data_IF_461582274471
#
_entry.id   IF_461582274471
#
_cell.length_a   1.000
_cell.length_b   1.000
_cell.length_c   1.000
_cell.angle_alpha   90.00
_cell.angle_beta   90.00
_cell.angle_gamma   90.00
#
_symmetry.space_group_name_H-M   'P 1'
#
loop_
_entity.id
_entity.type
_entity.pdbx_description
1 polymer ?
#
# COMPACT_ATOMS: atom_id res chain seq x y z
N UNK A 1 -25.88 13.22 -1.67
CA UNK A 1 -25.87 13.36 -0.30
C UNK A 1 -23.85 13.79 -0.50
N UNK A 2 -23.17 14.59 0.56
CA UNK A 2 -22.11 14.67 0.11
C UNK A 2 -21.28 14.05 1.40
N UNK A 3 -20.36 13.30 0.59
CA UNK A 3 -19.24 12.98 2.17
C UNK A 3 -18.48 14.10 1.74
N UNK A 4 -18.70 14.63 3.10
CA UNK A 4 -17.45 15.37 3.96
C UNK A 4 -16.67 14.21 4.91
N UNK A 5 -15.74 14.11 4.75
CA UNK A 5 -15.14 13.75 5.55
C UNK A 5 -15.04 14.23 6.91
N UNK A 6 -14.97 13.65 7.76
CA UNK A 6 -15.42 14.16 8.76
C UNK A 6 -13.55 15.23 9.05
N UNK A 7 -13.52 16.43 9.63
CA UNK A 7 -12.53 16.83 9.95
C UNK A 7 -10.99 16.36 10.87
N UNK A 8 -11.98 14.91 11.53
CA UNK A 8 -10.88 14.07 12.23
C UNK A 8 -10.52 13.11 11.81
N UNK A 9 -10.75 13.02 10.89
CA UNK A 9 -10.04 11.37 9.47
C UNK A 9 -9.55 12.16 8.81
N UNK A 10 -9.07 13.24 8.28
CA UNK A 10 -8.17 13.70 7.97
C UNK A 10 -7.25 14.26 8.45
N UNK A 11 -7.27 14.51 9.98
CA UNK A 11 -6.54 14.68 11.12
C UNK A 11 -5.98 13.38 10.88
N UNK A 12 -6.29 12.39 11.15
CA UNK A 12 -5.85 10.88 11.34
C UNK A 12 -5.00 10.71 10.54
N UNK A 13 -5.89 10.52 9.05
CA UNK A 13 -4.90 10.41 8.03
C UNK A 13 -3.59 11.36 8.04
N UNK A 14 -3.47 12.17 8.01
CA UNK A 14 -2.20 12.91 8.20
C UNK A 14 -1.60 12.68 9.07
N UNK A 15 -1.72 12.21 10.37
CA UNK A 15 -0.71 11.12 11.22
C UNK A 15 -0.39 10.37 11.02
N UNK A 16 -1.29 9.11 10.57
CA UNK A 16 -0.49 8.06 9.70
C UNK A 16 0.45 8.34 9.03
N UNK A 17 -0.27 8.73 7.81
CA UNK A 17 1.58 9.62 6.78
C UNK A 17 2.67 9.91 7.40
N UNK A 18 2.57 10.72 8.57
CA UNK A 18 3.76 11.24 8.91
C UNK A 18 4.52 10.39 9.79
N UNK A 19 4.10 9.18 10.47
CA UNK A 19 4.23 8.34 11.25
C UNK A 19 4.85 6.86 9.91
N UNK A 20 3.96 6.91 8.88
CA UNK A 20 4.81 5.78 8.01
C UNK A 20 6.05 6.42 7.24
N UNK A 21 5.98 7.69 7.46
CA UNK A 21 6.90 8.77 6.71
C UNK A 21 8.97 8.26 8.29
N UNK A 22 8.54 8.80 8.85
CA UNK A 22 9.43 8.48 10.10
C UNK A 22 9.96 6.83 9.76
N UNK A 23 9.04 5.95 10.21
CA UNK A 23 9.61 4.59 10.06
C UNK A 23 10.08 4.35 8.80
N UNK A 24 9.52 4.34 8.27
CA UNK A 24 9.53 3.43 6.91
C UNK A 24 10.10 4.37 5.76
N UNK A 25 10.09 5.75 5.69
CA UNK A 25 10.28 6.41 4.27
C UNK A 25 11.79 6.64 4.23
N UNK A 26 12.43 6.39 4.94
CA UNK A 26 14.21 6.08 4.22
C UNK A 26 14.16 4.50 3.76
N UNK A 27 13.52 3.76 4.38
CA UNK A 27 13.57 2.23 3.61
C UNK A 27 12.64 1.91 2.13
N UNK A 28 11.68 2.86 2.02
CA UNK A 28 10.58 2.52 0.86
C UNK A 28 11.75 3.64 -0.12
N UNK A 29 12.11 4.82 -0.15
CA UNK A 29 13.09 5.57 -0.82
C UNK A 29 14.23 4.74 -1.23
N UNK A 30 14.65 4.12 -1.07
CA UNK A 30 15.79 2.90 -0.95
C UNK A 30 15.56 1.83 -1.77
N UNK A 31 14.47 1.27 -1.75
CA UNK A 31 13.49 0.42 -2.36
C UNK A 31 13.15 0.82 -3.80
N UNK A 32 12.44 2.21 -3.68
CA UNK A 32 12.27 2.69 -5.03
C UNK A 32 13.59 3.06 -6.11
N UNK A 33 14.42 3.33 -5.20
CA UNK A 33 15.72 3.88 -6.05
C UNK A 33 16.17 2.31 -6.50
N UNK A 34 16.15 1.66 -6.28
CA UNK A 34 16.45 0.19 -6.61
C UNK A 34 15.76 -0.09 -7.43
N UNK A 35 14.67 -0.30 -7.71
CA UNK A 35 13.77 -0.54 -8.65
C UNK A 35 13.66 0.36 -9.48
N UNK A 36 13.63 1.85 -9.56
CA UNK A 36 13.69 2.59 -10.87
C UNK A 36 15.12 3.16 -11.64
N UNK A 37 16.41 2.88 -10.83
CA UNK A 37 17.86 3.59 -11.11
C UNK A 37 17.69 4.83 -11.11
N UNK A 38 16.67 5.86 -10.86
CA UNK A 38 16.68 6.58 -11.03
C UNK A 38 15.95 7.47 -9.45
N UNK A 39 16.77 8.33 -8.68
CA UNK A 39 16.35 8.65 -7.38
C UNK A 39 15.11 9.81 -7.30
N UNK A 40 15.05 10.82 -8.76
CA UNK A 40 13.91 11.36 -9.03
C UNK A 40 12.54 10.77 -8.95
N UNK A 41 12.59 9.66 -9.36
CA UNK A 41 11.81 8.82 -10.17
C UNK A 41 11.24 7.77 -8.80
N UNK A 42 12.27 7.68 -7.73
CA UNK A 42 11.81 6.83 -6.91
C UNK A 42 10.91 7.42 -5.77
N UNK A 43 11.37 9.17 -5.41
CA UNK A 43 10.63 10.41 -5.07
C UNK A 43 9.28 10.12 -4.97
N UNK A 44 8.99 10.35 -6.57
CA UNK A 44 7.24 10.41 -7.31
C UNK A 44 6.97 9.34 -6.98
N UNK A 45 7.42 7.90 -6.88
CA UNK A 45 6.96 6.41 -6.45
C UNK A 45 6.52 6.48 -4.90
N UNK A 46 7.47 6.81 -3.84
CA UNK A 46 7.74 7.02 -2.68
C UNK A 46 5.94 7.78 -2.03
N UNK A 47 6.17 9.20 -2.38
CA UNK A 47 5.15 10.13 -2.61
C UNK A 47 3.84 9.85 -3.16
N UNK A 48 3.80 9.32 -4.01
CA UNK A 48 2.59 8.17 -4.37
C UNK A 48 2.53 7.16 -3.90
N UNK A 49 3.21 6.66 -2.96
CA UNK A 49 2.85 5.52 -2.29
C UNK A 49 2.32 5.96 -1.10
N UNK A 50 2.56 6.89 -0.54
CA UNK A 50 2.31 7.40 0.65
C UNK A 50 0.84 8.07 0.79
N UNK A 51 0.70 8.87 -0.59
CA UNK A 51 -0.78 9.58 -1.05
C UNK A 51 -1.96 8.01 -1.02
N UNK A 52 -1.88 7.03 -1.48
CA UNK A 52 -2.03 5.74 -1.80
C UNK A 52 -2.25 5.52 -0.02
N UNK A 53 -1.50 5.34 0.78
CA UNK A 53 -1.98 4.83 2.43
C UNK A 53 -2.42 5.92 3.02
N UNK A 54 -2.73 7.44 2.66
CA UNK A 54 -3.55 8.39 3.06
C UNK A 54 -4.89 7.65 2.95
N UNK A 55 -5.55 7.33 1.75
CA UNK A 55 -6.03 6.91 1.04
C UNK A 55 -7.33 5.48 1.51
N UNK A 56 -6.06 4.71 1.83
CA UNK A 56 -6.45 3.53 2.90
C UNK A 56 -6.09 3.80 4.27
N UNK A 57 -6.26 4.54 5.00
CA UNK A 57 -5.82 5.21 6.49
C UNK A 57 -6.59 4.25 7.18
N UNK A 58 -8.09 4.10 7.15
CA UNK A 58 -8.90 2.78 7.78
C UNK A 58 -8.27 2.09 7.82
N UNK A 59 -7.86 1.21 6.74
CA UNK A 59 -7.43 -0.28 6.48
C UNK A 59 -6.02 -0.52 7.26
N UNK A 60 -5.44 0.56 7.25
CA UNK A 60 -3.64 0.45 7.79
C UNK A 60 -3.71 1.18 9.17
N UNK A 61 -4.77 1.75 9.48
CA UNK A 61 -4.40 2.29 10.84
C UNK A 61 -5.21 1.07 12.01
N UNK A 62 -5.96 0.33 11.38
CA UNK A 62 -5.82 -0.94 12.17
C UNK A 62 -4.98 -2.22 12.18
N UNK A 63 -3.75 -1.81 11.35
CA UNK A 63 -2.66 -2.40 11.40
C UNK A 63 -1.69 -2.40 11.67
N UNK A 64 -0.76 -3.50 12.21
CA UNK A 64 0.58 -3.96 12.64
C UNK A 64 1.53 -4.19 11.54
N UNK A 65 2.83 -5.29 11.97
CA UNK A 65 3.30 -6.00 10.97
C UNK A 65 3.67 -5.93 9.96
N UNK A 66 2.29 -5.72 8.89
CA UNK A 66 2.18 -6.24 7.31
C UNK A 66 2.25 -4.65 6.68
N UNK A 67 1.95 -3.54 7.39
CA UNK A 67 2.19 -2.34 6.76
C UNK A 67 3.36 -2.21 6.13
N UNK A 68 4.43 -2.55 6.64
CA UNK A 68 5.65 -2.13 5.76
C UNK A 68 5.61 -3.58 4.26
N UNK A 69 5.25 -4.26 4.38
CA UNK A 69 4.95 -5.30 3.05
C UNK A 69 3.74 -4.65 2.11
N UNK A 70 2.86 -4.15 2.59
CA UNK A 70 1.75 -3.33 2.35
C UNK A 70 2.75 -2.46 1.23
N UNK A 71 3.40 -1.69 1.96
CA UNK A 71 4.35 0.00 1.69
C UNK A 71 5.38 -1.00 0.59
N UNK A 72 6.05 -1.66 0.46
CA UNK A 72 7.05 -2.05 -0.59
C UNK A 72 6.12 -2.92 -2.06
N UNK A 73 5.02 -3.56 -1.60
CA UNK A 73 3.75 -4.13 -2.52
C UNK A 73 3.51 -2.93 -3.33
N UNK A 74 3.23 -1.92 -3.16
CA UNK A 74 2.11 -0.59 -3.38
C UNK A 74 3.42 0.16 -4.27
N UNK A 75 4.58 0.25 -3.68
CA UNK A 75 5.43 0.88 -4.54
C UNK A 75 6.23 0.14 -6.07
N UNK A 76 6.02 -1.12 -5.88
CA UNK A 76 6.22 -1.88 -6.88
C UNK A 76 5.24 -1.60 -8.12
N UNK A 77 3.66 -2.12 -7.38
CA UNK A 77 2.83 -1.84 -8.21
C UNK A 77 2.50 -0.09 -9.03
N UNK A 78 3.00 0.98 -8.33
CA UNK A 78 3.00 2.41 -8.89
C UNK A 78 4.27 2.36 -10.10
N UNK A 79 5.85 1.79 -9.95
CA UNK A 79 6.31 1.44 -10.89
C UNK A 79 6.19 0.99 -11.67
N UNK A 80 5.69 -0.49 -12.16
CA UNK A 80 4.68 -0.96 -13.11
C UNK A 80 3.45 -0.11 -13.82
N UNK A 81 2.61 0.83 -13.30
CA UNK A 81 2.22 1.11 -13.99
C UNK A 81 2.98 2.86 -14.00
N UNK A 82 3.62 3.43 -13.94
CA UNK A 82 4.66 4.23 -14.38
C UNK A 82 4.87 3.59 -15.95
N UNK A 83 5.81 2.38 -15.68
CA UNK A 83 6.42 1.77 -16.90
C UNK A 83 5.45 1.51 -18.24
N UNK A 84 3.80 0.72 -17.53
CA UNK A 84 2.77 0.36 -18.78
C UNK A 84 2.43 1.51 -19.15
N UNK A 85 2.32 2.98 -18.79
CA UNK A 85 2.24 3.75 -19.21
C UNK A 85 2.97 4.55 -20.21
N UNK A 86 4.12 4.60 -20.07
CA UNK A 86 5.22 4.70 -20.46
C UNK A 86 5.35 3.94 -21.86
N UNK A 87 5.01 2.54 -21.89
CA UNK A 87 5.13 1.67 -23.65
C UNK A 87 3.79 1.60 -24.10
N UNK A 88 2.79 2.44 -23.82
CA UNK A 88 1.95 2.20 -24.03
C UNK A 88 1.84 4.28 -25.28
N UNK A 89 1.74 3.82 -26.42
CA UNK A 89 1.36 5.19 -27.60
C UNK A 89 0.28 5.80 -26.90
N UNK A 90 0.61 7.47 -26.34
CA UNK A 90 -0.21 8.22 -25.93
C UNK A 90 -1.53 8.25 -26.14
N UNK A 91 -2.34 7.30 -25.44
CA UNK A 91 -3.86 8.01 -25.48
C UNK A 91 -4.48 9.15 -24.98
N UNK A 92 -4.97 9.79 -25.81
CA UNK A 92 -5.78 10.89 -25.67
C UNK A 92 -6.39 10.99 -24.51
N UNK A 93 -6.43 12.18 -23.32
CA UNK A 93 -6.74 12.20 -22.29
C UNK A 93 -8.36 11.48 -21.37
N UNK A 94 -8.12 10.47 -21.61
CA UNK A 94 -9.75 9.98 -20.83
C UNK A 94 -8.97 9.38 -19.47
N UNK A 95 -10.20 9.95 -18.65
CA UNK A 95 -10.82 9.40 -16.72
C UNK A 95 -10.10 8.45 -16.27
N UNK A 96 -9.47 8.29 -15.05
CA UNK A 96 -8.72 7.90 -14.20
C UNK A 96 -9.25 6.37 -14.06
N UNK A 97 -8.42 5.17 -14.38
CA UNK A 97 -9.31 3.88 -14.29
C UNK A 97 -8.88 2.85 -13.07
N UNK A 98 -10.03 2.09 -13.18
CA UNK A 98 -9.92 1.48 -12.13
C UNK A 98 -8.96 0.14 -11.29
N UNK A 99 -8.37 0.81 -10.96
CA UNK A 99 -7.11 -0.60 -10.95
C UNK A 99 -7.03 -0.54 -9.24
N UNK A 100 -7.82 -0.15 -8.27
CA UNK A 100 -7.81 0.02 -6.90
C UNK A 100 -7.94 -1.73 -6.17
N UNK A 101 -8.95 -2.16 -7.36
CA UNK A 101 -9.49 -3.70 -6.96
C UNK A 101 -8.75 -4.91 -6.63
N UNK A 102 -7.03 -4.74 -7.31
CA UNK A 102 -6.45 -6.09 -6.95
C UNK A 102 -5.65 -5.85 -5.88
N UNK A 103 -5.41 -5.25 -5.05
CA UNK A 103 -4.98 -4.74 -3.76
C UNK A 103 -5.22 -5.85 -2.48
N UNK A 104 -6.97 -5.62 -2.60
CA UNK A 104 -7.40 -6.51 -1.79
C UNK A 104 -7.44 -7.76 -1.85
N UNK A 105 -7.23 -8.82 -3.32
CA UNK A 105 -7.48 -10.06 -3.93
C UNK A 105 -5.85 -10.80 -3.42
N UNK A 106 -5.01 -10.18 -3.20
CA UNK A 106 -4.36 -11.04 -3.15
C UNK A 106 -3.54 -11.12 -1.04
N UNK A 107 -4.41 -10.36 -0.61
CA UNK A 107 -4.11 -10.62 1.28
C UNK A 107 -4.71 -11.47 1.47
N UNK A 108 -6.20 -12.24 0.79
CA UNK A 108 -6.23 -13.29 0.71
C UNK A 108 -6.09 -14.71 1.04
N UNK A 109 -4.87 -14.76 -0.17
CA UNK A 109 -4.29 -16.09 -0.12
C UNK A 109 -3.29 -16.47 0.97
N UNK A 110 -2.78 -15.06 1.38
CA UNK A 110 -1.36 -15.66 2.53
C UNK A 110 -1.64 -15.91 3.57
N UNK A 111 -3.24 -15.37 4.26
CA UNK A 111 -3.56 -15.40 5.28
C UNK A 111 -4.35 -16.71 5.48
N UNK A 112 -4.68 -17.87 4.31
CA UNK A 112 -5.20 -18.90 4.86
C UNK A 112 -4.32 -19.92 5.00
N UNK A 113 -3.04 -19.78 4.65
CA UNK A 113 -1.59 -20.88 4.78
C UNK A 113 -1.50 -20.53 6.51
N UNK A 114 -1.33 -19.26 7.32
CA UNK A 114 -0.83 -19.21 8.51
C UNK A 114 -1.81 -19.05 9.47
N UNK A 115 -2.96 -19.34 9.39
CA UNK A 115 -3.91 -19.89 10.67
C UNK A 115 -4.48 -21.51 10.51
N UNK A 116 -4.05 -21.93 9.43
CA UNK A 116 -4.23 -23.57 9.43
C UNK A 116 -3.22 -24.41 9.77
N UNK A 117 -2.02 -23.94 10.38
CA UNK A 117 -1.03 -24.90 11.19
C UNK A 117 -0.92 -25.25 12.28
N UNK A 118 -1.49 -24.22 13.35
CA UNK A 118 -1.04 -24.37 14.54
C UNK A 118 -2.66 -24.44 15.27
N UNK A 119 -3.47 -25.23 15.09
CA UNK A 119 -4.76 -26.06 16.16
C UNK A 119 -4.52 -27.44 16.13
N UNK A 120 -3.15 -27.61 16.87
CA UNK A 120 -3.56 -29.38 17.03
C UNK A 120 -3.82 -29.78 18.54
N UNK A 121 -5.16 -29.96 18.90
CA UNK A 121 -5.40 -30.03 20.52
C UNK A 121 -4.57 -31.43 20.93
N UNK A 122 -4.43 -31.38 22.15
CA UNK A 122 -4.14 -32.53 22.98
C UNK A 122 -4.49 -32.14 24.55
N UNK A 123 -5.48 -32.18 24.36
CA UNK A 123 -6.25 -31.96 26.04
C UNK A 123 -7.23 -33.57 25.83
N UNK A 124 -6.65 -34.71 26.53
CA UNK A 124 -7.64 -35.33 26.42
C UNK A 124 -6.58 -36.67 27.69
N UNK A 125 -6.98 -37.00 28.63
CA UNK A 125 -8.16 -36.51 29.39
C UNK A 125 -7.59 -37.24 31.33
N UNK A 126 -8.98 -36.96 32.13
CA UNK A 126 -8.92 -37.71 33.20
C UNK A 126 -8.09 -38.47 33.73
#
# INVERSE_FOLDING_TARGET
MLFRSTRAEVVAGELLVRRLYQEHGRALLAYATRLTGDPRIAEDVAEETLVRAWRYSEAITTGGDWVRGWLLDTAENVVCEMSARRARPRPEPARLPTAVRSAVRRFKVNRMNAVRTSEAPLTTSH
#
